data_IF_738013281797
#
_entry.id   IF_738013281797
#
_cell.length_a   1.000
_cell.length_b   1.000
_cell.length_c   1.000
_cell.angle_alpha   90.00
_cell.angle_beta   90.00
_cell.angle_gamma   90.00
#
_symmetry.space_group_name_H-M   'P 1'
#
loop_
_entity.id
_entity.type
_entity.pdbx_description
1 polymer ?
#
# COMPACT_ATOMS: atom_id res chain seq x y z
N UNK A 1 -0.76 17.60 -8.34
CA UNK A 1 -1.17 17.83 -7.02
C UNK A 1 -0.59 16.55 -5.80
N UNK A 2 0.27 17.58 -5.36
CA UNK A 2 0.53 16.37 -3.87
C UNK A 2 -0.49 16.04 -3.08
N UNK A 3 -0.93 15.40 -2.31
CA UNK A 3 -1.87 15.41 -1.19
C UNK A 3 -1.20 14.23 0.03
N UNK A 4 -1.18 14.66 1.29
CA UNK A 4 -1.02 13.87 1.69
C UNK A 4 -2.12 12.70 1.96
N UNK A 5 -2.04 11.34 1.86
CA UNK A 5 -2.54 10.00 2.07
C UNK A 5 -2.16 9.05 2.50
N UNK A 6 -3.37 8.31 3.31
CA UNK A 6 -3.14 7.05 4.02
C UNK A 6 -3.63 6.36 3.78
N UNK A 7 -3.33 5.23 3.45
CA UNK A 7 -3.42 3.12 2.81
C UNK A 7 -3.53 2.56 3.68
N UNK A 8 -5.15 2.22 3.91
CA UNK A 8 -4.96 1.06 5.05
C UNK A 8 -5.81 0.17 4.50
N UNK A 9 -5.37 -0.95 5.49
CA UNK A 9 -5.91 -2.19 5.62
C UNK A 9 -5.99 -2.77 7.00
N UNK A 10 -6.45 -4.16 6.98
CA UNK A 10 -6.36 -4.54 8.50
C UNK A 10 -4.97 -5.47 9.11
N UNK A 11 -4.18 -5.03 8.11
CA UNK A 11 -2.93 -5.75 8.36
C UNK A 11 -1.76 -4.59 8.75
N UNK A 12 -2.12 -3.11 8.29
CA UNK A 12 -1.04 -2.22 8.51
C UNK A 12 -1.42 -1.07 7.69
N UNK A 13 -0.98 0.11 7.79
CA UNK A 13 -1.24 1.91 7.71
C UNK A 13 0.22 2.01 6.54
N UNK A 14 0.08 2.58 5.59
CA UNK A 14 0.95 3.51 5.02
C UNK A 14 0.73 5.16 4.83
N UNK A 15 1.61 6.26 5.21
CA UNK A 15 1.05 7.33 5.01
C UNK A 15 2.62 7.91 3.99
N UNK A 16 2.10 8.23 2.83
CA UNK A 16 3.01 9.20 1.95
C UNK A 16 2.35 10.39 0.63
N UNK A 17 2.81 11.13 0.59
CA UNK A 17 1.98 12.11 -0.76
C UNK A 17 1.61 11.56 -2.12
N UNK A 18 0.46 11.34 -2.15
CA UNK A 18 -0.43 11.06 -3.75
C UNK A 18 -0.14 11.65 -4.55
N UNK A 19 0.02 10.88 -5.62
CA UNK A 19 0.30 11.62 -7.28
C UNK A 19 -0.69 11.25 -8.31
N UNK A 20 -1.67 12.28 -7.79
CA UNK A 20 -2.89 12.07 -8.98
C UNK A 20 -2.35 12.55 -10.44
N UNK A 21 -3.02 11.28 -11.44
CA UNK A 21 -3.02 11.43 -12.59
C UNK A 21 -4.11 10.82 -13.07
N UNK A 22 -4.31 11.11 -14.73
CA UNK A 22 -5.27 10.80 -15.02
C UNK A 22 -4.56 8.86 -15.83
N UNK A 23 -3.47 8.51 -15.56
CA UNK A 23 -3.06 7.14 -15.63
C UNK A 23 -3.97 6.30 -15.04
N UNK A 24 -4.49 6.69 -14.84
CA UNK A 24 -4.74 5.12 -13.18
C UNK A 24 -5.99 5.32 -14.06
N UNK A 25 -6.78 3.90 -13.83
CA UNK A 25 -8.63 3.67 -14.27
C UNK A 25 -9.03 4.01 -12.74
N UNK A 26 -10.55 4.55 -13.05
CA UNK A 26 -11.27 4.90 -11.95
C UNK A 26 -11.23 3.89 -10.63
N UNK A 27 -10.61 3.85 -9.39
CA UNK A 27 -10.88 3.10 -8.26
C UNK A 27 -10.24 2.02 -8.10
N UNK A 28 -8.49 2.30 -8.86
CA UNK A 28 -7.24 1.83 -8.93
C UNK A 28 -6.42 2.79 -8.05
N UNK A 29 -5.38 2.19 -7.52
CA UNK A 29 -4.61 2.88 -7.30
C UNK A 29 -3.22 1.95 -7.34
N UNK A 30 -1.99 2.82 -7.91
CA UNK A 30 -0.58 1.96 -7.76
C UNK A 30 -0.05 2.33 -6.59
N UNK A 31 1.19 1.76 -6.11
CA UNK A 31 2.27 2.02 -5.24
C UNK A 31 3.51 1.22 -5.79
N UNK A 32 4.07 1.40 -5.66
CA UNK A 32 6.23 0.95 -6.14
C UNK A 32 6.43 0.16 -5.00
N UNK A 33 6.93 -0.94 -5.64
CA UNK A 33 7.87 -2.04 -4.58
C UNK A 33 8.98 -1.39 -4.64
N UNK A 34 9.18 -1.93 -3.28
CA UNK A 34 10.97 -1.67 -3.19
C UNK A 34 11.49 -0.70 -1.84
N UNK A 35 10.60 0.07 -1.63
CA UNK A 35 10.25 1.11 -0.46
C UNK A 35 11.00 0.68 0.21
N UNK A 36 11.76 1.54 1.51
CA UNK A 36 12.53 1.10 2.31
C UNK A 36 11.68 1.26 3.53
N UNK A 37 11.16 0.03 4.52
CA UNK A 37 10.41 0.23 5.16
C UNK A 37 10.49 0.66 6.82
N UNK A 38 10.09 2.03 6.83
CA UNK A 38 10.57 3.13 7.97
C UNK A 38 9.17 3.41 8.97
N UNK A 39 8.82 2.94 9.64
CA UNK A 39 7.84 3.13 10.43
C UNK A 39 7.67 4.05 11.65
N UNK A 40 6.64 4.81 12.38
CA UNK A 40 6.72 5.49 13.22
C UNK A 40 6.70 4.86 14.49
N UNK A 41 6.57 5.64 15.55
CA UNK A 41 6.02 5.23 16.77
C UNK A 41 5.16 4.93 17.08
N UNK A 42 3.18 4.47 15.74
CA UNK A 42 2.99 4.11 15.91
C UNK A 42 2.39 2.82 15.12
N UNK A 43 3.84 2.57 14.50
CA UNK A 43 3.68 1.37 13.49
C UNK A 43 3.38 1.92 12.22
N UNK A 44 3.03 2.67 12.12
CA UNK A 44 2.61 3.41 11.03
C UNK A 44 3.99 3.72 9.51
N UNK A 45 3.56 3.25 8.26
CA UNK A 45 4.84 2.47 7.47
C UNK A 45 5.35 4.60 6.87
N UNK A 46 6.20 5.33 6.84
CA UNK A 46 6.26 6.36 6.01
C UNK A 46 6.69 6.50 4.79
N UNK A 47 7.15 5.17 4.05
CA UNK A 47 8.33 5.22 3.22
C UNK A 47 7.35 4.70 2.10
N UNK A 48 6.55 4.25 2.11
CA UNK A 48 5.80 3.88 0.63
C UNK A 48 6.29 2.02 0.68
N UNK A 49 6.75 1.24 1.83
CA UNK A 49 6.50 -0.15 1.79
C UNK A 49 5.01 -1.07 1.09
N UNK A 50 4.67 -1.42 -0.01
CA UNK A 50 3.81 -1.86 -0.07
C UNK A 50 3.71 -3.12 0.71
N UNK A 51 4.60 -4.09 1.42
CA UNK A 51 4.57 -5.52 1.83
C UNK A 51 3.50 -5.36 3.20
N UNK A 52 3.65 -3.98 3.56
CA UNK A 52 2.82 -3.33 5.05
C UNK A 52 1.15 -4.14 4.45
N UNK A 53 0.86 -3.58 3.13
CA UNK A 53 -0.45 -3.70 3.11
C UNK A 53 -0.93 -5.23 2.45
N UNK A 54 -0.11 -5.65 2.16
CA UNK A 54 -0.10 -6.86 1.43
C UNK A 54 -0.87 -8.69 2.36
N UNK A 55 -1.33 -9.32 2.05
CA UNK A 55 -1.55 -10.74 2.58
C UNK A 55 -0.19 -11.53 2.43
N UNK A 56 -0.36 -11.92 3.41
CA UNK A 56 1.52 -13.37 3.04
C UNK A 56 0.67 -14.68 3.56
N UNK A 57 -1.11 -14.95 2.78
CA UNK A 57 -1.08 -16.31 2.59
C UNK A 57 -0.37 -16.81 1.30
N UNK A 58 0.16 -17.88 1.17
CA UNK A 58 0.51 -18.28 -0.14
C UNK A 58 -0.59 -19.40 -1.36
N UNK A 59 0.04 -18.93 -2.01
CA UNK A 59 -1.30 -20.10 -2.87
C UNK A 59 -1.10 -21.92 -2.86
N UNK A 60 -1.33 -22.37 -2.03
CA UNK A 60 -2.28 -23.88 -1.67
C UNK A 60 -0.79 -24.49 -2.47
N UNK A 61 -1.05 -24.62 -3.89
CA UNK A 61 -0.56 -25.08 -4.76
C UNK A 61 1.27 -25.43 -4.75
N UNK A 62 1.78 -24.17 -4.98
CA UNK A 62 2.94 -23.64 -5.59
C UNK A 62 3.93 -22.86 -4.63
N UNK A 63 2.99 -22.65 -3.48
CA UNK A 63 3.38 -21.68 -2.36
C UNK A 63 3.66 -20.40 -3.09
N UNK A 64 3.18 -19.32 -3.69
CA UNK A 64 3.28 -18.53 -4.54
C UNK A 64 3.16 -17.39 -3.91
N UNK A 65 3.38 -15.81 -3.50
CA UNK A 65 3.15 -14.93 -2.75
C UNK A 65 1.88 -13.89 -3.69
N UNK A 66 0.71 -13.31 -2.83
CA UNK A 66 -0.35 -12.78 -3.86
C UNK A 66 -0.20 -11.43 -3.77
N UNK A 67 1.20 -10.67 -3.77
CA UNK A 67 1.14 -9.42 -3.40
C UNK A 67 0.59 -8.67 -4.69
N UNK A 68 -0.07 -9.34 -5.75
CA UNK A 68 -0.60 -8.11 -6.69
C UNK A 68 -2.49 -7.87 -6.41
N UNK A 69 -3.05 -8.43 -5.63
CA UNK A 69 -4.43 -8.74 -5.75
C UNK A 69 -4.69 -8.41 -3.80
N UNK A 70 -4.89 -7.05 -3.55
CA UNK A 70 -5.17 -5.57 -2.68
C UNK A 70 -6.42 -5.27 -2.85
N UNK A 71 -7.73 -5.49 -1.37
CA UNK A 71 -7.72 -3.96 -1.18
C UNK A 71 -7.78 -3.24 -0.71
N UNK A 72 -7.54 -1.98 -0.85
CA UNK A 72 -7.33 -0.86 0.58
C UNK A 72 -7.75 0.23 0.29
N UNK A 73 -8.39 1.04 1.36
CA UNK A 73 -8.85 2.23 1.84
C UNK A 73 -7.72 3.20 1.57
N UNK A 74 -8.54 4.61 0.96
CA UNK A 74 -7.36 5.67 1.23
C UNK A 74 -8.06 6.57 1.31
N UNK A 75 -7.58 7.31 2.20
CA UNK A 75 -7.83 8.52 2.92
C UNK A 75 -7.02 9.70 3.15
N UNK A 76 -7.57 11.04 3.25
CA UNK A 76 -6.68 11.79 3.08
C UNK A 76 -6.29 12.10 4.68
N UNK A 77 -4.93 12.61 4.84
CA UNK A 77 -4.87 13.02 6.01
C UNK A 77 -4.58 14.98 6.50
#
# INVERSE_FOLDING_TARGET
>A
MAIGSAFLTDRGEVHIEAKVTPRMIPGVVALGEGAWYNPDAGRVDQAGCINVLTTQRPSPLAKGNPSHSNLVQVEKL
#
